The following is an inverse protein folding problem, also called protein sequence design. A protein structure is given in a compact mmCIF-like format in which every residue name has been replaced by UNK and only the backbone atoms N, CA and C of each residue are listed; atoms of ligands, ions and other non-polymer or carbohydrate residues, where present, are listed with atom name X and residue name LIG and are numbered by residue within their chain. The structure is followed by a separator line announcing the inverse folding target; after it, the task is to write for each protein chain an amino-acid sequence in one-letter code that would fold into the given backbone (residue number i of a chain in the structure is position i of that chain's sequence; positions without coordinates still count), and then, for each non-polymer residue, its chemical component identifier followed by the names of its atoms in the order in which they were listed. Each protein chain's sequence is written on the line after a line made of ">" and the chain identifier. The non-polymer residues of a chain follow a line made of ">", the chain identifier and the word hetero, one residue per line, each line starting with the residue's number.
data_IF_142723983224
#
_entry.id   IF_142723983224
#
_cell.length_a   1.000
_cell.length_b   1.000
_cell.length_c   1.000
_cell.angle_alpha   90.00
_cell.angle_beta   90.00
_cell.angle_gamma   90.00
#
_symmetry.space_group_name_H-M   'P 1'
#
loop_
_entity.id
_entity.type
_entity.pdbx_description
1 polymer ?
#
# COMPACT_ATOMS: atom_id res chain seq x y z
N UNK A 1 -12.36 -48.24 -5.70
CA UNK A 1 -11.95 -47.20 -6.40
C UNK A 1 -11.91 -46.14 -5.23
N UNK A 2 -10.06 -45.84 -6.01
CA UNK A 2 -9.87 -44.90 -5.17
C UNK A 2 -10.22 -43.59 -5.67
N UNK A 3 -10.67 -42.48 -4.40
CA UNK A 3 -11.41 -41.29 -4.62
C UNK A 3 -10.19 -40.77 -5.07
N UNK A 4 -10.30 -40.36 -6.66
CA UNK A 4 -9.31 -39.41 -7.14
C UNK A 4 -9.62 -37.73 -7.22
N UNK A 5 -10.56 -37.64 -5.96
CA UNK A 5 -11.27 -35.70 -6.02
C UNK A 5 -10.14 -35.69 -4.62
N UNK A 6 -10.42 -36.58 -3.79
CA UNK A 6 -9.55 -36.77 -2.60
C UNK A 6 -7.53 -36.55 -2.92
N UNK A 7 -7.41 -37.48 -3.24
CA UNK A 7 -5.58 -37.49 -4.03
C UNK A 7 -5.60 -36.19 -4.33
N UNK A 8 -5.86 -35.88 -5.44
CA UNK A 8 -5.84 -34.39 -6.26
C UNK A 8 -5.63 -33.33 -5.09
N UNK A 9 -6.12 -32.82 -4.36
CA UNK A 9 -6.48 -32.00 -3.19
C UNK A 9 -5.82 -32.56 -2.20
N UNK A 10 -5.24 -33.55 -1.93
CA UNK A 10 -4.22 -33.66 -1.51
C UNK A 10 -2.97 -33.14 -1.91
N UNK A 11 -2.44 -33.71 -2.89
CA UNK A 11 -1.44 -33.46 -4.00
C UNK A 11 -1.42 -31.77 -3.59
N UNK A 12 -2.78 -31.09 -4.64
CA UNK A 12 -2.12 -29.79 -4.50
C UNK A 12 -2.23 -28.92 -3.27
N UNK A 13 -2.90 -29.22 -1.80
CA UNK A 13 -2.49 -28.91 -0.75
C UNK A 13 -0.91 -29.04 -0.47
N UNK A 14 -0.49 -30.24 -0.73
CA UNK A 14 1.12 -30.61 -0.09
C UNK A 14 1.72 -30.06 -1.09
N UNK A 15 1.81 -29.69 -2.22
CA UNK A 15 2.65 -28.95 -2.75
C UNK A 15 2.17 -27.60 -2.54
N UNK A 16 1.29 -27.20 -2.31
CA UNK A 16 1.12 -25.17 -1.63
C UNK A 16 1.59 -25.11 -0.20
N UNK A 17 1.86 -25.74 0.39
CA UNK A 17 2.27 -25.97 1.60
C UNK A 17 4.30 -26.08 1.61
N UNK A 18 4.51 -26.65 0.74
CA UNK A 18 6.28 -27.07 -0.13
C UNK A 18 6.34 -25.30 -0.23
N UNK A 19 5.53 -24.92 -1.11
CA UNK A 19 5.78 -23.79 -2.06
C UNK A 19 5.79 -22.50 -0.97
N UNK A 20 4.90 -22.68 0.22
CA UNK A 20 4.51 -21.94 1.42
C UNK A 20 6.31 -21.90 2.13
N UNK A 21 6.58 -22.99 2.88
CA UNK A 21 7.98 -22.92 2.98
C UNK A 21 8.96 -22.77 2.38
N UNK A 22 8.95 -22.53 1.00
CA UNK A 22 10.52 -22.32 0.35
C UNK A 22 10.74 -20.68 0.34
N UNK A 23 10.13 -19.90 1.53
CA UNK A 23 10.53 -18.38 1.32
C UNK A 23 11.87 -18.88 2.01
N UNK A 24 12.80 -17.48 1.38
CA UNK A 24 14.00 -17.09 1.51
C UNK A 24 15.26 -17.82 1.47
N UNK A 25 14.98 -19.57 1.60
CA UNK A 25 16.29 -19.84 1.02
C UNK A 25 16.92 -19.98 -0.21
N UNK A 26 17.66 -19.34 -1.24
CA UNK A 26 18.93 -19.89 -1.99
C UNK A 26 18.51 -21.19 -2.71
N UNK A 27 17.29 -21.00 -3.46
CA UNK A 27 17.39 -22.36 -4.27
C UNK A 27 17.88 -22.49 -5.65
N UNK A 28 19.15 -23.14 -6.16
CA UNK A 28 19.56 -22.94 -7.13
C UNK A 28 18.81 -22.71 -8.50
N UNK A 29 17.62 -23.34 -7.99
CA UNK A 29 16.78 -22.83 -9.33
C UNK A 29 15.98 -21.47 -9.42
N UNK A 30 15.69 -21.31 -8.28
CA UNK A 30 15.47 -19.60 -8.27
C UNK A 30 16.54 -18.79 -8.74
N UNK A 31 18.24 -19.12 -8.52
CA UNK A 31 18.86 -18.12 -8.88
C UNK A 31 19.35 -18.38 -10.33
N UNK A 32 18.69 -19.48 -11.09
CA UNK A 32 18.84 -19.77 -12.42
C UNK A 32 17.64 -18.98 -12.99
N UNK A 33 16.40 -18.84 -12.51
CA UNK A 33 15.22 -18.51 -12.97
C UNK A 33 15.25 -16.68 -12.63
N UNK A 34 16.31 -15.94 -11.92
CA UNK A 34 16.91 -14.95 -11.95
C UNK A 34 17.80 -14.21 -12.50
N UNK A 35 18.81 -15.63 -13.17
CA UNK A 35 19.48 -15.25 -14.26
C UNK A 35 19.30 -14.80 -15.55
N UNK A 36 17.91 -15.11 -15.47
CA UNK A 36 17.13 -14.99 -17.16
C UNK A 36 16.45 -13.44 -17.33
N UNK A 37 16.28 -13.33 -16.00
CA UNK A 37 15.53 -11.49 -15.79
C UNK A 37 16.41 -10.63 -16.22
N UNK A 38 17.02 -9.98 -17.56
CA UNK A 38 17.99 -9.16 -17.82
C UNK A 38 17.08 -8.27 -18.25
N UNK A 39 17.59 -6.60 -17.34
CA UNK A 39 17.21 -5.08 -17.20
C UNK A 39 17.36 -5.19 -19.03
N UNK A 40 16.34 -4.01 -19.92
CA UNK A 40 16.41 -4.07 -21.24
C UNK A 40 17.74 -2.72 -20.79
N UNK A 41 18.38 -2.99 -22.48
CA UNK A 41 19.46 -1.94 -22.25
C UNK A 41 19.05 -0.34 -22.46
N UNK A 42 20.02 0.31 -22.54
CA UNK A 42 19.79 1.95 -22.06
C UNK A 42 18.63 2.40 -23.23
N UNK A 43 18.83 2.35 -24.74
CA UNK A 43 18.32 2.53 -25.72
C UNK A 43 16.63 2.39 -25.65
N UNK A 44 16.19 1.38 -25.12
CA UNK A 44 14.67 1.30 -24.49
C UNK A 44 14.10 1.95 -23.46
N UNK A 45 14.88 2.61 -23.00
CA UNK A 45 14.27 3.88 -21.93
C UNK A 45 14.36 5.17 -22.71
N UNK A 46 14.51 5.61 -23.37
CA UNK A 46 14.81 7.22 -24.25
C UNK A 46 13.08 7.69 -24.31
N UNK A 47 12.48 6.29 -24.78
CA UNK A 47 10.96 6.90 -25.17
C UNK A 47 10.33 7.11 -23.63
N UNK A 48 10.88 6.40 -22.82
CA UNK A 48 10.26 6.34 -21.20
C UNK A 48 10.68 7.70 -20.70
N UNK A 49 11.85 8.14 -20.91
CA UNK A 49 12.59 9.46 -20.30
C UNK A 49 11.84 10.51 -20.46
N UNK A 50 11.49 10.40 -21.95
CA UNK A 50 10.82 11.51 -22.39
C UNK A 50 9.21 11.89 -22.03
N UNK A 51 8.32 10.63 -21.99
CA UNK A 51 7.26 10.19 -21.51
C UNK A 51 6.85 10.28 -19.74
N UNK A 52 7.82 9.47 -18.98
CA UNK A 52 7.70 9.82 -17.44
C UNK A 52 7.72 11.13 -16.68
N UNK A 53 6.89 11.52 -16.23
CA UNK A 53 7.07 12.79 -15.19
C UNK A 53 8.16 13.20 -14.19
N UNK A 54 9.09 14.16 -14.54
CA UNK A 54 9.75 14.57 -13.28
C UNK A 54 9.26 14.54 -12.04
N UNK A 55 8.32 13.89 -11.13
CA UNK A 55 7.37 14.05 -10.19
C UNK A 55 8.41 13.17 -9.04
N UNK A 56 8.82 14.46 -8.09
CA UNK A 56 9.68 13.58 -6.67
C UNK A 56 8.81 12.63 -5.79
N UNK A 57 7.35 12.81 -5.68
CA UNK A 57 6.63 12.20 -4.88
C UNK A 57 6.65 11.30 -5.21
N UNK A 58 6.02 10.85 -6.56
CA UNK A 58 6.17 9.61 -7.24
C UNK A 58 7.54 8.96 -7.19
N UNK A 59 8.22 9.49 -8.14
CA UNK A 59 9.62 8.73 -8.12
C UNK A 59 10.30 8.24 -7.17
N UNK A 60 10.42 9.32 -5.97
CA UNK A 60 11.46 8.95 -4.73
C UNK A 60 10.62 8.56 -3.60
N UNK A 61 9.49 8.43 -3.61
CA UNK A 61 8.49 8.61 -2.13
C UNK A 61 7.91 7.10 -2.56
N UNK A 62 6.93 6.99 -2.96
CA UNK A 62 5.78 6.15 -3.55
C UNK A 62 6.46 5.04 -4.06
N UNK A 63 7.26 5.22 -5.13
CA UNK A 63 7.68 3.92 -5.71
C UNK A 63 9.13 3.33 -4.72
N UNK A 64 9.07 1.97 -4.45
CA UNK A 64 9.84 1.17 -3.41
C UNK A 64 11.35 1.53 -4.64
N UNK A 65 11.82 1.02 -5.70
CA UNK A 65 12.56 0.60 -6.62
C UNK A 65 13.01 2.14 -7.15
N UNK A 66 12.29 3.12 -6.97
CA UNK A 66 12.73 4.49 -7.09
C UNK A 66 13.73 5.29 -5.99
N UNK A 67 12.59 5.47 -4.74
CA UNK A 67 12.95 5.31 -3.45
C UNK A 67 14.33 4.89 -3.30
N UNK A 68 14.54 3.76 -2.90
CA UNK A 68 16.09 3.08 -2.97
C UNK A 68 16.93 3.52 -3.64
N UNK A 69 16.78 3.57 -5.05
CA UNK A 69 17.58 3.98 -5.65
C UNK A 69 18.31 5.98 -5.98
N UNK A 70 17.31 7.02 -5.54
CA UNK A 70 17.13 7.69 -4.86
C UNK A 70 18.02 7.65 -3.53
N UNK A 71 17.96 6.87 -2.60
CA UNK A 71 18.94 6.68 -0.93
C UNK A 71 20.05 6.43 -1.42
N UNK A 72 20.19 5.23 -2.18
CA UNK A 72 21.64 4.57 -2.66
C UNK A 72 22.16 5.82 -3.27
N UNK A 73 21.77 6.77 -4.20
CA UNK A 73 22.43 8.27 -5.20
C UNK A 73 22.72 9.28 -3.98
N UNK A 74 21.73 9.71 -2.93
CA UNK A 74 22.10 10.78 -1.46
C UNK A 74 23.36 9.81 -0.95
N UNK A 75 23.37 8.88 -0.36
CA UNK A 75 24.48 8.01 0.38
C UNK A 75 25.72 8.58 -1.12
N UNK A 76 26.13 8.61 -1.65
CA UNK A 76 27.10 9.32 -2.94
C UNK A 76 27.77 10.22 -2.24
N UNK A 77 27.08 11.69 -1.88
CA UNK A 77 27.44 12.59 -1.54
C UNK A 77 27.02 12.90 0.16
N UNK A 78 27.84 13.24 0.81
CA UNK A 78 28.08 14.24 2.47
C UNK A 78 27.25 14.32 2.38
N UNK A 79 26.95 15.65 1.86
CA UNK A 79 25.87 16.57 1.94
C UNK A 79 24.47 16.22 1.95
N UNK A 80 23.79 15.02 1.31
CA UNK A 80 22.63 14.74 0.91
C UNK A 80 22.43 13.45 1.53
N UNK A 81 23.47 12.91 2.04
CA UNK A 81 23.77 11.93 2.99
C UNK A 81 23.34 12.85 4.68
N UNK A 82 23.47 13.83 4.95
CA UNK A 82 23.39 14.39 6.42
C UNK A 82 21.79 14.92 6.58
N UNK A 83 21.24 15.22 5.19
CA UNK A 83 19.67 15.56 4.94
C UNK A 83 18.75 14.14 4.89
N UNK A 84 19.50 13.08 4.74
CA UNK A 84 18.09 11.84 5.21
C UNK A 84 18.77 11.27 6.00
N UNK A 85 19.87 11.42 6.99
CA UNK A 85 20.16 10.73 8.34
C UNK A 85 18.94 11.19 9.05
N UNK A 86 19.13 12.91 8.82
CA UNK A 86 17.97 13.58 9.59
C UNK A 86 16.62 13.51 9.48
N UNK A 87 15.89 13.23 8.35
CA UNK A 87 14.79 12.92 7.71
C UNK A 87 14.32 11.47 8.61
N UNK A 88 15.42 10.71 8.50
CA UNK A 88 15.07 8.83 9.37
C UNK A 88 15.01 9.61 10.54
N UNK A 89 15.99 10.04 11.44
CA UNK A 89 15.81 10.53 12.48
C UNK A 89 14.24 10.89 12.83
N UNK A 90 14.12 12.28 12.17
CA UNK A 90 12.88 12.45 12.63
C UNK A 90 11.92 11.33 12.53
N UNK A 91 11.94 10.96 11.78
CA UNK A 91 10.36 9.44 11.26
C UNK A 91 10.66 8.29 12.69
N UNK A 92 11.95 8.45 13.29
CA UNK A 92 11.70 7.51 13.87
C UNK A 92 11.27 8.46 15.04
N UNK A 93 11.37 9.51 15.54
CA UNK A 93 11.03 10.15 17.01
C UNK A 93 9.50 10.43 16.98
N UNK A 94 8.72 10.91 15.47
CA UNK A 94 7.56 10.60 14.85
C UNK A 94 6.20 9.29 15.41
N UNK A 95 7.22 7.67 15.02
CA UNK A 95 6.85 6.90 15.43
C UNK A 95 7.54 6.25 16.79
N UNK A 96 7.91 6.81 17.69
CA UNK A 96 8.01 6.61 19.21
C UNK A 96 7.36 6.95 19.68
N UNK A 97 7.12 5.59 20.45
CA UNK A 97 5.93 5.47 21.77
C UNK A 97 6.40 6.66 22.58
N UNK A 98 4.99 7.70 23.46
CA UNK A 98 4.82 8.40 24.08
C UNK A 98 5.88 8.68 25.73
N UNK A 99 6.83 8.43 25.70
CA UNK A 99 7.26 9.01 26.94
C UNK A 99 8.60 9.63 27.02
N UNK A 100 9.71 9.62 28.44
CA UNK A 100 11.14 10.24 28.06
C UNK A 100 11.79 10.04 27.29
N UNK A 101 11.91 8.68 26.45
CA UNK A 101 12.51 8.50 25.42
C UNK A 101 12.38 9.45 24.06
N UNK A 102 11.08 9.36 23.83
CA UNK A 102 10.26 10.35 22.50
C UNK A 102 10.97 11.80 22.94
N UNK A 103 10.91 12.35 24.62
CA UNK A 103 11.41 13.56 25.02
C UNK A 103 12.65 14.02 24.74
N UNK A 104 13.97 12.92 24.90
CA UNK A 104 14.92 12.70 24.40
C UNK A 104 15.91 12.79 23.25
N UNK A 105 14.42 11.69 22.10
CA UNK A 105 15.27 12.28 20.88
C UNK A 105 14.83 13.24 20.05
N UNK A 106 13.87 14.22 20.39
CA UNK A 106 13.38 15.79 20.47
C UNK A 106 14.45 16.47 20.76
N UNK A 107 15.04 16.65 21.78
CA UNK A 107 16.21 17.49 21.93
C UNK A 107 17.53 17.00 21.69
N UNK A 108 17.55 15.70 20.72
CA UNK A 108 18.89 15.27 19.95
C UNK A 108 18.72 16.12 18.58
N UNK A 109 17.49 15.88 17.75
CA UNK A 109 17.20 16.48 16.72
C UNK A 109 17.44 18.27 17.03
N UNK A 110 16.88 18.85 17.58
CA UNK A 110 17.27 20.01 17.92
C UNK A 110 18.28 20.14 18.42
N UNK A 111 19.15 19.89 18.89
CA UNK A 111 20.49 19.68 19.21
C UNK A 111 21.42 19.71 17.69
N UNK A 112 20.88 18.71 16.92
CA UNK A 112 21.18 18.32 15.72
C UNK A 112 21.25 19.77 15.11
N UNK A 113 19.86 20.35 14.36
CA UNK A 113 19.73 21.49 14.23
C UNK A 113 20.16 22.91 14.48
N UNK A 114 20.80 22.81 15.58
CA UNK A 114 21.33 24.07 16.40
C UNK A 114 22.95 24.23 16.40
N UNK A 115 23.61 22.53 15.78
CA UNK A 115 24.85 22.69 15.89
C UNK A 115 24.89 22.70 14.05
N UNK A 116 25.84 23.00 13.91
CA UNK A 116 26.93 22.59 12.52
C UNK A 116 26.80 21.30 12.46
N UNK A 117 26.82 20.90 11.44
CA UNK A 117 27.75 19.46 11.23
C UNK A 117 29.19 19.35 11.28
N UNK A 118 29.65 20.34 10.93
CA UNK A 118 31.33 20.79 11.42
C UNK A 118 31.69 22.46 11.52
N UNK A 119 32.75 22.68 12.53
CA UNK A 119 33.14 24.17 13.27
C UNK A 119 32.85 25.07 11.83
N UNK A 120 33.09 25.05 10.17
CA UNK A 120 32.85 26.03 9.63
C UNK A 120 32.29 25.59 8.49
N UNK A 121 31.15 24.40 8.85
CA UNK A 121 30.27 24.28 7.59
C UNK A 121 29.22 24.72 8.23
N UNK A 122 27.82 25.45 7.32
CA UNK A 122 26.84 25.77 7.62
C UNK A 122 26.16 24.43 7.44
N UNK A 123 25.11 23.97 7.66
CA UNK A 123 23.75 22.98 7.60
C UNK A 123 23.57 22.78 6.01
N UNK A 124 23.86 21.84 5.14
CA UNK A 124 23.65 22.22 3.74
C UNK A 124 21.65 22.33 3.25
N UNK A 125 21.06 22.14 4.38
CA UNK A 125 19.71 21.73 4.05
C UNK A 125 19.17 23.10 4.54
N UNK A 126 19.43 23.41 5.78
CA UNK A 126 18.44 24.58 7.13
C UNK A 126 18.69 25.52 6.70
N UNK A 127 18.01 26.75 7.26
CA UNK A 127 18.53 28.43 6.67
C UNK A 127 18.81 28.75 8.00
N UNK A 128 19.23 29.62 8.19
CA UNK A 128 20.16 30.51 9.48
C UNK A 128 19.71 30.82 9.80
N UNK A 129 18.44 31.26 9.98
CA UNK A 129 17.25 31.86 10.58
C UNK A 129 16.59 30.33 11.28
N UNK A 130 16.43 29.41 10.94
CA UNK A 130 15.62 28.35 11.29
C UNK A 130 16.91 27.80 12.67
N UNK A 131 18.16 27.45 12.44
CA UNK A 131 19.29 27.59 13.26
C UNK A 131 19.63 28.46 14.34
N UNK A 132 18.96 29.09 14.19
CA UNK A 132 18.96 30.59 15.32
C UNK A 132 17.57 30.49 16.41
N UNK A 133 16.54 29.56 15.60
CA UNK A 133 15.58 29.80 16.35
C UNK A 133 15.65 28.23 17.29
N UNK A 134 16.64 27.10 16.56
CA UNK A 134 17.03 26.18 17.15
C UNK A 134 17.72 26.30 18.65
N UNK A 135 18.74 27.06 18.49
CA UNK A 135 19.37 27.70 19.58
C UNK A 135 18.48 28.30 20.83
N UNK A 136 17.76 28.58 20.34
CA UNK A 136 16.96 29.80 21.56
C UNK A 136 15.56 28.77 21.94
N UNK A 137 15.39 27.99 21.47
CA UNK A 137 14.19 27.04 22.27
C UNK A 137 14.03 26.78 23.16
N UNK A 138 13.13 27.06 24.13
CA UNK A 138 12.91 27.18 25.42
C UNK A 138 11.92 25.33 25.72
N UNK A 139 10.52 25.47 25.42
CA UNK A 139 9.30 24.61 25.23
C UNK A 139 9.52 23.20 24.70
N UNK A 140 9.11 22.04 24.82
CA UNK A 140 8.74 20.72 24.74
C UNK A 140 7.98 21.54 22.96
N UNK A 141 6.92 22.09 23.00
CA UNK A 141 6.37 22.36 21.84
C UNK A 141 6.44 23.15 20.62
N UNK A 142 7.74 23.69 21.31
CA UNK A 142 8.63 25.02 20.44
C UNK A 142 8.97 23.94 19.83
N UNK A 143 9.71 23.06 20.07
CA UNK A 143 10.90 22.22 19.78
C UNK A 143 9.90 21.53 18.69
N UNK A 144 9.50 20.17 19.26
CA UNK A 144 8.57 19.76 17.89
C UNK A 144 8.21 20.66 16.89
N UNK A 145 7.54 21.97 17.13
CA UNK A 145 7.22 22.79 15.82
C UNK A 145 8.22 23.09 14.79
N UNK A 146 9.83 23.51 15.49
CA UNK A 146 10.82 23.23 15.01
C UNK A 146 11.35 22.48 14.42
N UNK A 147 11.46 21.19 14.58
CA UNK A 147 11.78 19.95 14.03
C UNK A 147 10.50 19.69 12.51
N UNK A 148 9.60 19.96 12.71
CA UNK A 148 8.63 19.78 11.76
C UNK A 148 9.29 21.17 10.25
N UNK A 149 9.34 22.22 10.76
CA UNK A 149 9.91 23.07 9.93
C UNK A 149 11.32 22.47 9.57
N UNK A 150 12.07 22.25 10.42
CA UNK A 150 13.18 21.84 9.45
C UNK A 150 13.00 20.80 8.73
N UNK A 151 12.11 19.45 8.83
CA UNK A 151 11.76 18.37 8.20
C UNK A 151 11.12 19.21 7.27
N UNK A 152 10.20 20.19 6.82
CA UNK A 152 9.72 20.09 5.56
C UNK A 152 11.16 20.98 4.85
N UNK A 153 12.13 22.01 5.40
CA UNK A 153 13.25 22.82 4.69
C UNK A 153 14.45 21.45 4.27
N UNK A 154 14.37 20.29 4.79
CA UNK A 154 14.91 19.16 4.83
C UNK A 154 14.65 18.25 3.11
N UNK A 155 13.17 18.30 2.86
CA UNK A 155 12.87 17.69 1.96
C UNK A 155 12.57 18.77 1.05
N UNK A 156 12.20 19.57 0.82
CA UNK A 156 12.79 21.33 -0.19
C UNK A 156 13.46 21.09 -0.60
N UNK A 157 14.85 21.22 0.69
CA UNK A 157 16.42 20.90 -0.23
C UNK A 157 16.04 19.59 -0.88
N UNK A 158 16.22 18.14 -0.87
CA UNK A 158 16.28 17.36 -1.45
C UNK A 158 15.17 17.12 -2.74
N UNK A 159 14.28 17.89 -2.49
CA UNK A 159 13.44 17.99 -3.95
C UNK A 159 13.59 18.75 -4.99
N UNK A 160 14.80 19.82 -4.71
CA UNK A 160 15.29 21.04 -5.78
C UNK A 160 16.67 20.01 -6.53
N UNK A 161 17.76 20.33 -6.08
CA UNK A 161 19.17 20.15 -6.47
C UNK A 161 19.53 18.26 -5.95
N UNK A 162 19.38 17.95 -5.16
CA UNK A 162 19.72 16.48 -5.10
C UNK A 162 18.63 16.12 -6.20
N UNK A 163 17.47 15.88 -6.59
CA UNK A 163 16.49 15.30 -7.56
C UNK A 163 17.01 15.62 -8.54
N UNK A 164 17.28 16.68 -9.43
CA UNK A 164 17.63 17.45 -10.18
C UNK A 164 19.24 16.82 -11.08
N UNK A 165 19.93 16.28 -9.77
CA UNK A 165 21.18 15.83 -10.10
C UNK A 165 20.95 14.18 -10.32
N UNK A 166 19.82 13.54 -9.27
CA UNK A 166 19.41 12.51 -9.59
C UNK A 166 19.08 11.70 -10.73
N UNK A 167 18.19 12.53 -11.13
CA UNK A 167 17.45 12.26 -12.69
C UNK A 167 18.80 12.54 -13.91
N UNK A 168 19.79 13.61 -13.78
CA UNK A 168 21.33 13.12 -14.30
C UNK A 168 21.89 11.91 -14.04
N UNK A 169 21.84 11.48 -13.43
CA UNK A 169 22.18 10.39 -12.57
C UNK A 169 22.58 8.60 -13.40
N UNK A 170 23.50 8.14 -13.46
CA UNK A 170 23.27 6.73 -13.92
C UNK A 170 22.22 6.06 -12.74
N UNK A 171 21.97 5.87 -11.54
CA UNK A 171 21.14 5.55 -11.07
C UNK A 171 19.98 5.86 -11.18
N UNK A 172 19.05 6.83 -11.90
CA UNK A 172 18.07 7.15 -12.84
C UNK A 172 18.01 6.14 -13.45
N UNK A 173 18.82 6.04 -14.90
CA UNK A 173 18.72 5.26 -15.77
C UNK A 173 19.05 3.66 -15.41
N UNK A 174 19.07 3.69 -14.43
CA UNK A 174 18.58 1.96 -13.69
C UNK A 174 17.59 1.82 -13.47
N UNK A 175 16.97 3.42 -13.01
CA UNK A 175 15.13 3.45 -12.29
C UNK A 175 14.57 3.08 -13.85
N UNK A 176 14.92 3.81 -14.81
CA UNK A 176 13.86 3.71 -16.44
C UNK A 176 14.31 2.32 -16.54
N UNK A 177 15.22 1.44 -16.68
CA UNK A 177 15.23 -0.06 -16.94
C UNK A 177 14.42 -0.88 -15.90
N UNK A 178 14.56 -0.31 -14.65
CA UNK A 178 13.08 -0.98 -14.16
C UNK A 178 11.72 -0.90 -14.58
N UNK A 179 11.67 0.39 -14.86
CA UNK A 179 10.78 0.96 -15.30
C UNK A 179 10.35 -0.09 -17.01
N UNK A 180 10.71 0.30 -17.68
CA UNK A 180 10.74 -0.60 -18.81
C UNK A 180 10.61 -2.00 -18.50
N UNK A 181 11.24 -2.55 -17.91
CA UNK A 181 10.99 -4.07 -17.40
C UNK A 181 9.52 -4.43 -16.65
N UNK A 182 9.25 -3.21 -15.82
CA UNK A 182 7.54 -3.61 -14.84
C UNK A 182 6.40 -3.45 -15.88
N UNK A 183 6.72 -2.82 -17.16
CA UNK A 183 5.46 -2.47 -18.49
C UNK A 183 5.67 -3.73 -19.41
N UNK A 184 6.48 -4.67 -18.74
CA UNK A 184 6.24 -6.01 -19.88
C UNK A 184 5.09 -6.85 -19.67
N UNK A 185 4.44 -7.20 -20.91
CA UNK A 185 3.10 -7.68 -20.69
C UNK A 185 3.37 -9.08 -20.16
N UNK A 186 1.99 -9.13 -18.97
CA UNK A 186 2.11 -9.82 -18.10
C UNK A 186 0.80 -10.83 -19.01
N UNK A 187 1.36 -12.19 -18.30
CA UNK A 187 0.51 -13.62 -18.75
C UNK A 187 0.00 -14.85 -17.95
N UNK A 188 -0.74 -15.30 -17.99
CA UNK A 188 -0.80 -16.44 -17.46
C UNK A 188 0.69 -17.30 -17.30
N UNK A 189 1.22 -17.61 -18.11
CA UNK A 189 2.74 -18.40 -18.22
C UNK A 189 3.78 -18.09 -17.19
N UNK A 190 3.14 -16.65 -16.50
CA UNK A 190 4.65 -15.97 -15.60
C UNK A 190 3.62 -16.71 -14.28
N UNK A 191 2.57 -17.61 -14.05
CA UNK A 191 1.88 -17.96 -12.96
C UNK A 191 2.42 -19.33 -12.68
N UNK A 192 2.55 -19.93 -11.99
CA UNK A 192 2.64 -21.28 -11.21
C UNK A 192 1.12 -21.55 -10.50
N UNK A 193 0.07 -21.98 -10.49
CA UNK A 193 -0.95 -22.11 -10.05
C UNK A 193 -1.19 -23.71 -9.17
N UNK A 194 -1.86 -23.11 -8.29
CA UNK A 194 -1.85 -24.77 -7.06
C UNK A 194 -3.12 -24.79 -6.72
N UNK A 195 -3.70 -24.40 -5.22
CA UNK A 195 -5.11 -24.59 -4.84
C UNK A 195 -5.62 -23.72 -4.79
N UNK A 196 -7.78 -24.12 -5.21
CA UNK A 196 -8.41 -22.87 -5.17
C UNK A 196 -8.44 -22.91 -3.34
N UNK A 197 -8.47 -20.91 -3.25
CA UNK A 197 -8.61 -20.81 -1.56
C UNK A 197 -10.33 -20.27 -1.46
N UNK A 198 -10.71 -20.16 -2.31
CA UNK A 198 -12.64 -19.51 -2.33
C UNK A 198 -13.23 -19.78 -3.79
N UNK A 199 -14.38 -19.82 -3.83
CA UNK A 199 -14.96 -19.64 -4.71
C UNK A 199 -16.26 -18.40 -4.53
N UNK A 200 -16.48 -17.95 -5.77
CA UNK A 200 -17.12 -16.39 -5.79
C UNK A 200 -18.34 -16.33 -6.75
N UNK A 201 -18.78 -15.49 -6.96
CA UNK A 201 -20.24 -15.11 -8.12
C UNK A 201 -19.98 -14.86 -8.87
N UNK A 202 -18.69 -14.81 -9.89
CA UNK A 202 -18.08 -14.75 -11.09
C UNK A 202 -16.82 -16.05 -11.05
N UNK A 203 -16.80 -16.00 -10.25
CA UNK A 203 -15.23 -17.62 -10.65
C UNK A 203 -14.67 -18.22 -9.08
N UNK A 204 -13.65 -18.02 -9.40
CA UNK A 204 -12.94 -18.46 -8.24
C UNK A 204 -11.46 -17.89 -7.84
N UNK A 205 -10.68 -18.00 -6.39
CA UNK A 205 -9.38 -17.36 -5.71
C UNK A 205 -8.74 -18.35 -6.00
N UNK A 206 -7.11 -18.72 -6.62
CA UNK A 206 -7.22 -19.88 -6.62
C UNK A 206 -5.23 -18.93 -6.16
N UNK A 207 -4.36 -20.38 -5.43
CA UNK A 207 -2.80 -20.04 -4.94
C UNK A 207 -2.21 -19.82 -6.08
N UNK A 208 -1.31 -18.54 -6.41
CA UNK A 208 -0.43 -18.46 -7.36
C UNK A 208 1.03 -18.01 -6.67
N UNK A 209 1.92 -18.69 -7.71
CA UNK A 209 3.87 -18.47 -7.22
C UNK A 209 3.94 -17.68 -8.98
N UNK A 210 4.66 -16.77 -8.47
CA UNK A 210 5.27 -15.94 -10.06
C UNK A 210 6.83 -16.95 -9.69
N UNK A 211 6.73 -17.39 -11.25
CA UNK A 211 8.20 -18.33 -11.29
C UNK A 211 9.33 -17.96 -11.17
N UNK A 212 9.58 -16.87 -11.42
CA UNK A 212 10.57 -15.77 -11.38
C UNK A 212 11.19 -15.45 -10.25
N UNK A 213 9.95 -15.28 -9.31
CA UNK A 213 10.57 -14.51 -7.70
C UNK A 213 10.17 -15.63 -6.41
N UNK A 214 9.40 -16.35 -6.82
CA UNK A 214 8.79 -17.34 -5.68
C UNK A 214 7.97 -16.87 -5.18
N UNK A 215 7.38 -15.83 -4.98
CA UNK A 215 6.73 -14.84 -4.41
C UNK A 215 4.96 -15.62 -4.54
N UNK A 216 4.41 -15.90 -3.45
CA UNK A 216 3.16 -16.09 -3.31
C UNK A 216 2.21 -15.60 -3.39
N UNK A 217 0.99 -15.37 -3.86
CA UNK A 217 -0.42 -14.53 -4.45
C UNK A 217 -1.41 -15.44 -4.37
N UNK A 218 -2.86 -14.40 -4.11
CA UNK A 218 -3.91 -15.17 -4.76
C UNK A 218 -4.14 -14.60 -6.28
N UNK A 219 -4.81 -15.25 -7.29
CA UNK A 219 -5.70 -15.07 -8.32
C UNK A 219 -6.73 -14.95 -8.09
N UNK A 220 -7.58 -14.12 -8.47
CA UNK A 220 -9.05 -13.73 -8.64
C UNK A 220 -9.20 -14.23 -9.92
N UNK A 221 -9.89 -15.24 -9.94
CA UNK A 221 -10.58 -15.38 -11.87
C UNK A 221 -11.69 -15.64 -11.98
N UNK A 222 -12.02 -14.20 -12.97
CA UNK A 222 -13.27 -13.83 -13.12
C UNK A 222 -13.75 -14.46 -14.42
N UNK A 223 -15.01 -15.33 -14.67
CA UNK A 223 -15.12 -16.33 -15.69
C UNK A 223 -15.86 -14.87 -17.13
N UNK A 224 -15.54 -15.01 -18.26
CA UNK A 224 -15.81 -13.79 -18.96
C UNK A 224 -17.12 -13.67 -19.33
N UNK A 225 -17.76 -15.20 -19.62
CA UNK A 225 -18.95 -15.86 -19.96
C UNK A 225 -20.20 -15.50 -18.78
N UNK A 226 -19.68 -15.62 -17.53
CA UNK A 226 -20.31 -15.22 -16.07
C UNK A 226 -20.11 -14.31 -16.40
N UNK A 227 -19.52 -13.01 -16.81
CA UNK A 227 -19.10 -11.67 -16.34
C UNK A 227 -20.59 -11.38 -17.27
N UNK A 228 -20.24 -11.38 -18.47
CA UNK A 228 -21.44 -10.85 -19.27
C UNK A 228 -22.73 -11.74 -19.35
N UNK A 229 -22.84 -12.85 -19.00
CA UNK A 229 -24.18 -13.31 -18.41
C UNK A 229 -24.63 -12.20 -17.30
N UNK A 230 -24.18 -11.88 -16.29
CA UNK A 230 -24.39 -10.73 -15.30
C UNK A 230 -24.24 -9.82 -15.17
N UNK A 231 -23.75 -9.26 -16.36
CA UNK A 231 -23.76 -7.38 -16.21
C UNK A 231 -22.68 -7.20 -15.36
N UNK A 232 -21.78 -8.08 -15.01
CA UNK A 232 -20.79 -7.93 -13.90
C UNK A 232 -19.60 -7.17 -14.54
N UNK A 233 -19.03 -6.73 -15.92
CA UNK A 233 -18.26 -5.92 -16.42
C UNK A 233 -17.57 -4.65 -15.91
N UNK A 234 -18.62 -3.72 -15.59
CA UNK A 234 -18.34 -2.85 -14.78
C UNK A 234 -18.13 -2.78 -13.21
N UNK A 235 -18.14 -3.75 -12.76
CA UNK A 235 -18.01 -4.19 -11.73
C UNK A 235 -16.55 -4.29 -11.02
N UNK A 236 -16.07 -5.79 -11.96
CA UNK A 236 -15.11 -6.49 -12.10
C UNK A 236 -13.88 -4.85 -12.96
N UNK A 237 -14.16 -4.32 -13.40
CA UNK A 237 -13.48 -2.96 -14.01
C UNK A 237 -13.23 -2.05 -12.47
N UNK A 238 -14.22 -1.79 -11.92
CA UNK A 238 -14.08 -0.84 -11.00
C UNK A 238 -13.48 -0.96 -9.58
N UNK A 239 -13.75 -2.51 -9.30
CA UNK A 239 -12.51 -3.20 -8.29
C UNK A 239 -10.87 -3.06 -8.77
N UNK A 240 -10.29 -3.55 -10.13
CA UNK A 240 -9.22 -3.35 -10.54
C UNK A 240 -8.89 -1.86 -10.25
N UNK A 241 -9.45 -0.90 -11.05
CA UNK A 241 -9.00 0.76 -11.03
C UNK A 241 -8.89 1.19 -9.34
N UNK A 242 -9.94 0.55 -8.59
CA UNK A 242 -9.84 0.85 -7.30
C UNK A 242 -8.38 0.04 -6.58
N UNK A 243 -8.30 -0.97 -6.62
CA UNK A 243 -7.11 -1.75 -5.91
C UNK A 243 -5.61 -1.07 -6.77
N UNK A 244 -5.87 -0.75 -7.91
CA UNK A 244 -4.83 -0.26 -8.37
C UNK A 244 -4.40 1.04 -7.64
N UNK A 245 -5.23 2.09 -6.95
CA UNK A 245 -5.36 3.27 -6.53
C UNK A 245 -4.81 2.97 -4.94
N UNK A 246 -5.19 1.93 -4.47
CA UNK A 246 -5.28 1.74 -3.17
C UNK A 246 -3.64 0.91 -2.58
N UNK A 247 -2.85 2.12 -1.63
CA UNK A 247 -2.14 0.72 -1.23
C UNK A 247 -2.31 1.68 0.22
N UNK A 248 -2.12 0.64 0.64
CA UNK A 248 -2.38 0.34 2.09
C UNK A 248 -2.26 -0.92 2.79
N UNK A 249 -1.50 -0.91 4.19
CA UNK A 249 -1.08 -2.12 5.17
C UNK A 249 -2.76 -2.51 5.29
N UNK A 250 -3.79 -2.23 5.29
CA UNK A 250 -4.96 -2.92 5.93
C UNK A 250 -6.45 -3.19 4.83
N UNK A 251 -5.29 -2.88 3.20
CA UNK A 251 -6.39 -3.66 2.18
C UNK A 251 -5.45 -4.50 1.14
N UNK A 252 -6.45 -5.23 0.80
CA UNK A 252 -5.78 -6.40 -0.40
C UNK A 252 -4.85 -5.76 -0.95
N UNK A 253 -3.38 -5.85 -1.68
CA UNK A 253 -2.89 -5.24 -2.64
C UNK A 253 -2.89 -5.59 -4.15
N UNK A 254 -2.94 -4.99 -4.94
CA UNK A 254 -2.88 -5.50 -6.49
C UNK A 254 -1.57 -5.47 -6.84
N UNK A 255 -1.16 -6.43 -7.25
CA UNK A 255 0.21 -6.79 -8.30
C UNK A 255 0.20 -7.03 -10.11
N UNK A 256 -1.12 -7.31 -10.08
CA UNK A 256 -1.16 -7.70 -11.30
C UNK A 256 -2.26 -7.80 -11.92
N UNK A 257 -2.77 -7.49 -12.81
CA UNK A 257 -3.80 -7.70 -13.70
C UNK A 257 -3.57 -8.30 -15.61
N UNK A 258 -4.56 -9.46 -15.73
CA UNK A 258 -3.94 -9.77 -16.70
C UNK A 258 -5.43 -10.52 -17.70
N UNK A 259 -5.16 -11.10 -18.58
CA UNK A 259 -6.48 -11.61 -19.14
C UNK A 259 -6.49 -13.05 -19.43
N UNK A 260 -6.96 -13.63 -19.51
CA UNK A 260 -6.39 -15.33 -20.76
C UNK A 260 -7.96 -15.35 -21.92
N UNK A 261 -8.07 -16.90 -22.26
CA UNK A 261 -8.89 -16.45 -23.46
C UNK A 261 -10.51 -16.57 -22.75
N UNK A 262 -10.21 -16.77 -21.60
CA UNK A 262 -11.71 -17.40 -20.62
C UNK A 262 -12.05 -16.29 -19.27
N UNK A 263 -10.50 -16.05 -18.72
CA UNK A 263 -10.84 -14.84 -17.54
C UNK A 263 -10.10 -13.50 -17.56
N UNK A 264 -10.63 -13.06 -17.07
CA UNK A 264 -10.25 -11.91 -16.41
C UNK A 264 -9.50 -11.94 -15.22
N UNK A 265 -7.85 -11.97 -14.87
CA UNK A 265 -7.59 -12.29 -13.67
C UNK A 265 -7.12 -11.13 -12.68
N UNK A 266 -6.91 -11.21 -11.56
CA UNK A 266 -6.46 -9.78 -10.78
C UNK A 266 -5.44 -10.96 -9.63
N UNK A 267 -4.32 -10.52 -9.78
CA UNK A 267 -3.07 -11.22 -8.80
C UNK A 267 -3.03 -10.23 -7.85
N UNK A 268 -3.17 -10.64 -6.33
CA UNK A 268 -3.37 -9.80 -5.41
C UNK A 268 -2.44 -10.77 -4.19
N UNK A 269 -2.51 -9.80 -2.96
CA UNK A 269 -2.05 -10.09 -1.64
C UNK A 269 -2.36 -11.34 -1.20
N UNK A 270 -1.73 -12.67 -1.30
CA UNK A 270 -2.10 -13.72 -0.77
C UNK A 270 -2.44 -13.40 1.08
N UNK A 271 -4.00 -13.76 1.16
CA UNK A 271 -4.36 -13.64 2.68
C UNK A 271 -4.09 -15.00 3.56
N UNK A 272 -3.56 -15.69 4.14
CA UNK A 272 -3.44 -17.21 4.57
C UNK A 272 -4.20 -17.60 5.67
N UNK A 273 -4.27 -16.32 6.38
CA UNK A 273 -5.49 -16.97 7.68
C UNK A 273 -6.73 -17.21 7.87
N UNK A 274 -7.18 -17.31 6.50
CA UNK A 274 -8.67 -17.20 6.21
C UNK A 274 -9.65 -15.86 6.35
N UNK A 275 -10.49 -15.96 6.55
CA UNK A 275 -11.65 -15.19 6.18
C UNK A 275 -11.72 -14.98 7.91
N UNK A 276 -12.72 -13.74 8.27
CA UNK A 276 -12.97 -13.68 9.70
C UNK A 276 -14.37 -14.29 10.12
N UNK A 277 -15.04 -14.55 9.27
CA UNK A 277 -16.31 -15.65 9.80
C UNK A 277 -16.00 -16.63 9.95
N UNK A 278 -14.60 -17.20 9.13
CA UNK A 278 -14.24 -18.74 9.39
C UNK A 278 -14.01 -18.76 10.65
N UNK A 279 -13.04 -17.13 11.31
CA UNK A 279 -12.51 -17.59 13.30
C UNK A 279 -13.75 -16.70 14.01
N UNK A 280 -15.08 -16.26 13.60
CA UNK A 280 -15.91 -16.41 14.33
C UNK A 280 -16.71 -17.36 14.35
N UNK A 281 -17.09 -18.22 13.55
CA UNK A 281 -18.07 -18.94 13.76
C UNK A 281 -17.55 -20.57 13.81
N UNK A 282 -16.16 -21.22 13.28
CA UNK A 282 -15.54 -22.37 13.16
C UNK A 282 -14.35 -22.54 13.97
N UNK A 283 -13.35 -21.68 14.74
CA UNK A 283 -12.57 -21.76 15.49
C UNK A 283 -13.08 -21.59 16.65
N UNK A 284 -13.27 -22.90 17.44
CA UNK A 284 -13.68 -22.85 18.92
C UNK A 284 -14.63 -22.26 19.15
N UNK A 285 -14.53 -21.33 20.68
CA UNK A 285 -16.10 -21.23 20.74
C UNK A 285 -16.47 -20.14 20.02
N UNK A 286 -17.69 -19.71 19.46
CA UNK A 286 -18.50 -18.94 18.47
C UNK A 286 -18.64 -17.30 18.92
N UNK A 287 -17.53 -16.51 18.69
CA UNK A 287 -17.23 -15.28 19.08
C UNK A 287 -15.91 -15.30 18.91
N UNK A 288 -15.50 -13.64 19.15
CA UNK A 288 -13.57 -13.38 18.88
C UNK A 288 -13.81 -12.84 20.95
N UNK A 289 -12.66 -13.32 21.52
CA UNK A 289 -12.10 -11.80 22.85
C UNK A 289 -12.21 -10.23 22.22
N UNK A 290 -12.41 -9.84 23.35
CA UNK A 290 -12.63 -8.92 23.58
C UNK A 290 -11.32 -7.72 22.79
N UNK A 291 -10.28 -8.07 23.54
CA UNK A 291 -8.93 -8.01 22.81
C UNK A 291 -8.57 -8.16 21.34
N UNK A 292 -8.95 -9.35 20.77
CA UNK A 292 -8.97 -9.53 19.39
C UNK A 292 -9.92 -8.88 18.56
N UNK A 293 -11.38 -8.48 19.07
CA UNK A 293 -12.65 -7.59 18.19
C UNK A 293 -11.80 -5.74 18.37
N UNK A 294 -11.24 -5.61 19.23
CA UNK A 294 -10.68 -4.08 19.74
C UNK A 294 -9.24 -3.96 18.49
N UNK A 295 -8.29 -5.36 18.53
CA UNK A 295 -7.51 -5.12 17.39
C UNK A 295 -8.01 -5.16 16.07
N UNK A 296 -9.06 -5.83 15.74
CA UNK A 296 -9.40 -6.12 14.27
C UNK A 296 -10.17 -4.57 14.42
N UNK A 297 -10.95 -4.56 14.53
CA UNK A 297 -11.55 -3.11 14.21
C UNK A 297 -10.70 -1.71 14.14
N UNK A 298 -9.81 -1.70 15.15
CA UNK A 298 -8.49 -0.75 14.88
C UNK A 298 -8.09 -0.95 13.41
N UNK A 299 -7.49 -1.75 13.12
CA UNK A 299 -6.81 -2.41 11.78
C UNK A 299 -8.01 -2.20 10.73
N UNK A 300 -9.11 -2.77 10.63
CA UNK A 300 -10.57 -2.19 9.39
C UNK A 300 -10.88 -0.98 9.52
N UNK A 301 -10.73 -0.07 10.66
CA UNK A 301 -10.66 1.42 10.24
C UNK A 301 -9.87 1.52 9.59
N UNK A 302 -8.18 2.11 10.33
CA UNK A 302 -7.31 2.09 9.34
C UNK A 302 -6.98 1.50 7.78
N UNK A 303 -7.78 0.77 7.30
CA UNK A 303 -8.51 0.40 6.02
C UNK A 303 -9.69 1.35 5.07
N UNK A 304 -10.33 1.71 6.51
CA UNK A 304 -11.86 2.25 5.99
C UNK A 304 -11.25 3.60 6.11
N UNK A 305 -10.68 4.42 6.52
CA UNK A 305 -9.89 5.70 6.52
C UNK A 305 -9.06 5.83 5.46
N UNK A 306 -8.57 4.96 4.72
CA UNK A 306 -7.05 5.08 3.69
C UNK A 306 -8.07 5.14 2.33
N UNK A 307 -9.23 4.21 2.66
CA UNK A 307 -10.59 4.88 1.66
C UNK A 307 -10.93 5.91 1.31
N UNK A 308 -11.10 6.39 2.66
CA UNK A 308 -12.24 7.74 2.70
C UNK A 308 -11.39 9.14 2.04
N UNK A 309 -10.02 8.74 2.61
CA UNK A 309 -8.99 9.49 2.12
C UNK A 309 -9.26 10.00 0.44
N UNK A 310 -9.07 8.74 -0.28
CA UNK A 310 -8.99 8.90 -1.57
C UNK A 310 -10.74 9.03 -2.27
N UNK A 311 -11.40 9.33 -1.13
CA UNK A 311 -13.05 9.67 -1.82
C UNK A 311 -13.76 8.23 -2.40
N UNK A 312 -13.27 7.45 -1.47
CA UNK A 312 -13.57 5.79 -2.01
C UNK A 312 -14.42 4.93 -1.26
N UNK A 313 -15.75 5.06 -0.83
CA UNK A 313 -16.48 4.28 -0.02
C UNK A 313 -16.47 2.74 -0.45
N UNK A 314 -16.31 1.73 0.66
CA UNK A 314 -16.47 0.56 0.77
C UNK A 314 -17.63 0.30 0.60
N UNK A 315 -19.01 -0.19 1.25
CA UNK A 315 -20.12 -0.60 0.85
C UNK A 315 -20.32 -1.87 1.17
N UNK A 316 -18.85 -2.86 1.67
CA UNK A 316 -19.47 -4.48 2.23
C UNK A 316 -18.45 -4.96 2.93
N UNK A 317 -18.56 -4.05 3.93
CA UNK A 317 -17.97 -4.34 5.46
C UNK A 317 -19.44 -5.93 5.77
N UNK A 318 -18.48 -6.79 5.70
CA UNK A 318 -18.58 -8.03 6.68
C UNK A 318 -17.63 -8.87 6.66
N UNK A 319 -18.10 -10.26 7.73
CA UNK A 319 -16.72 -11.10 8.41
C UNK A 319 -15.88 -11.84 6.53
N UNK A 320 -17.05 -12.27 6.03
CA UNK A 320 -16.29 -12.85 5.05
C UNK A 320 -15.16 -11.80 4.22
N UNK A 321 -15.17 -10.47 3.66
CA UNK A 321 -14.42 -10.09 3.06
C UNK A 321 -13.11 -9.48 4.02
N UNK A 322 -13.22 -9.57 5.19
CA UNK A 322 -11.63 -9.53 6.08
C UNK A 322 -10.86 -10.58 6.48
N UNK A 323 -10.07 -10.43 5.37
CA UNK A 323 -8.88 -11.51 5.23
C UNK A 323 -7.85 -11.29 6.53
N UNK A 324 -7.26 -12.11 7.09
CA UNK A 324 -5.97 -12.63 7.98
C UNK A 324 -4.92 -13.18 7.07
N UNK A 325 -3.58 -12.64 7.27
CA UNK A 325 -2.65 -13.15 7.07
C UNK A 325 -1.52 -13.91 7.71
N UNK A 326 -0.46 -14.54 7.53
CA UNK A 326 0.52 -15.42 8.40
C UNK A 326 0.57 -14.60 9.39
N UNK A 327 0.62 -13.19 9.99
CA UNK A 327 1.00 -12.69 11.23
C UNK A 327 0.00 -12.12 12.04
N UNK A 328 -1.10 -12.66 11.30
CA UNK A 328 -2.93 -12.43 12.46
C UNK A 328 -3.39 -10.90 11.70
N UNK A 329 -2.76 -10.79 11.29
CA UNK A 329 -3.30 -8.78 11.01
C UNK A 329 -4.27 -8.75 9.92
N UNK A 330 -5.44 -7.60 9.66
CA UNK A 330 -6.19 -8.39 8.66
C UNK A 330 -6.54 -7.05 7.64
N UNK A 331 -6.39 -7.70 6.73
CA UNK A 331 -6.97 -6.70 5.52
C UNK A 331 -8.04 -6.49 5.12
N UNK A 332 -8.57 -5.67 4.29
CA UNK A 332 -10.00 -5.60 3.68
C UNK A 332 -9.76 -6.14 2.10
N UNK A 333 -10.83 -6.81 1.64
CA UNK A 333 -10.88 -7.60 0.35
C UNK A 333 -12.16 -7.52 -0.60
N UNK A 334 -12.44 -7.37 -1.57
CA UNK A 334 -13.42 -7.81 -2.05
C UNK A 334 -13.73 -6.57 -2.66
N UNK A 335 -13.47 -5.33 -3.55
CA UNK A 335 -13.78 -3.93 -3.48
C UNK A 335 -14.64 -4.39 -5.01
N UNK A 336 -15.55 -5.13 -5.02
CA UNK A 336 -16.53 -5.06 -6.50
C UNK A 336 -18.07 -4.29 -6.33
N UNK A 337 -17.93 -3.83 -4.97
CA UNK A 337 -19.02 -3.04 -4.38
C UNK A 337 -18.93 -1.49 -4.03
N UNK A 338 -17.43 -1.03 -3.81
CA UNK A 338 -16.77 -0.09 -3.29
C UNK A 338 -17.63 1.17 -4.73
N UNK A 339 -17.52 2.50 -3.87
CA UNK A 339 -17.54 3.50 -5.36
C UNK A 339 -17.00 4.48 -4.81
N UNK A 340 -16.06 5.60 -6.09
CA UNK A 340 -15.53 6.74 -5.70
C UNK A 340 -16.28 7.79 -5.92
N UNK A 341 -16.82 8.34 -4.87
CA UNK A 341 -17.27 9.70 -4.77
C UNK A 341 -16.60 10.96 -5.73
N UNK A 342 -17.53 11.34 -6.76
CA UNK A 342 -16.90 12.57 -7.66
C UNK A 342 -17.54 13.83 -6.20
N UNK A 343 -16.63 15.16 -6.32
CA UNK A 343 -16.29 16.15 -5.80
C UNK A 343 -17.97 16.60 -5.73
N UNK A 344 -18.50 17.19 -4.83
CA UNK A 344 -19.99 17.86 -4.57
C UNK A 344 -21.19 17.04 -5.09
N UNK A 345 -20.79 15.52 -5.61
CA UNK A 345 -22.40 14.92 -5.68
C UNK A 345 -22.42 13.71 -4.76
N UNK A 346 -23.98 13.95 -3.98
CA UNK A 346 -24.21 12.87 -2.97
C UNK A 346 -24.48 11.44 -3.65
N UNK A 347 -24.04 10.29 -3.35
CA UNK A 347 -23.97 8.75 -4.05
C UNK A 347 -25.18 8.83 -3.54
N UNK A 348 -26.51 8.23 -5.15
CA UNK A 348 -27.25 7.92 -4.85
C UNK A 348 -27.69 6.02 -5.15
N UNK A 349 -27.20 5.26 -5.19
CA UNK A 349 -26.72 4.29 -5.63
C UNK A 349 -26.97 3.52 -4.08
N UNK A 350 -28.42 2.45 -4.71
CA UNK A 350 -28.37 1.45 -3.77
C UNK A 350 -27.79 0.05 -3.99
N UNK A 351 -27.55 -0.63 -2.87
CA UNK A 351 -26.45 -1.85 -3.24
C UNK A 351 -27.10 -2.65 -2.38
N UNK A 352 -27.90 -4.19 -2.90
CA UNK A 352 -28.57 -5.09 -2.08
C UNK A 352 -27.67 -6.12 -1.20
N UNK A 353 -27.63 -6.27 -0.09
CA UNK A 353 -27.40 -7.63 0.94
C UNK A 353 -26.65 -6.66 2.31
N UNK A 354 -26.65 -6.40 3.22
CA UNK A 354 -26.83 -6.85 4.44
C UNK A 354 -27.45 -5.13 4.80
N UNK A 355 -27.31 -5.27 6.54
CA UNK A 355 -28.76 -3.96 7.17
C UNK A 355 -27.85 -2.58 6.85
N UNK A 356 -28.73 -1.70 6.03
CA UNK A 356 -28.14 -0.49 5.57
C UNK A 356 -28.28 0.62 6.79
N UNK A 357 -27.04 1.52 6.86
CA UNK A 357 -27.38 2.83 7.77
C UNK A 357 -28.47 3.47 7.27
N UNK A 358 -29.09 3.83 8.90
CA UNK A 358 -30.69 4.40 8.45
C UNK A 358 -30.68 5.53 7.25
N UNK A 359 -29.78 6.23 7.18
CA UNK A 359 -29.54 7.18 5.55
C UNK A 359 -29.54 6.88 4.41
N UNK A 360 -30.15 5.52 3.93
CA UNK A 360 -30.37 4.98 3.03
C UNK A 360 -31.75 4.61 2.59
N UNK A 361 -32.55 4.93 3.68
CA UNK A 361 -33.85 4.61 3.93
C UNK A 361 -35.16 5.41 3.79
N UNK A 362 -34.50 6.83 3.77
CA UNK A 362 -35.65 7.77 3.49
C UNK A 362 -36.06 8.36 2.02
N UNK A 363 -37.17 7.81 1.56
CA UNK A 363 -37.87 8.79 0.32
C UNK A 363 -37.31 10.89 0.69
N UNK A 364 -37.34 11.05 -0.14
CA UNK A 364 -37.49 12.91 0.37
C UNK A 364 -38.40 13.11 -0.23
N UNK A 365 -39.96 13.14 0.31
CA UNK A 365 -40.47 13.50 0.44
C UNK A 365 -40.51 14.89 0.20
N UNK A 366 -41.12 15.85 -0.99
CA UNK A 366 -41.41 17.01 -1.09
C UNK A 366 -41.62 17.52 0.22
N UNK A 367 -41.09 18.27 0.50
CA UNK A 367 -41.48 19.98 1.51
C UNK A 367 -39.71 20.76 2.17
N UNK A 368 -39.48 21.83 1.70
CA UNK A 368 -38.34 22.31 1.72
C UNK A 368 -37.82 22.44 3.23
N UNK A 369 -36.57 21.66 3.42
CA UNK A 369 -36.05 22.52 4.66
C UNK A 369 -34.45 21.99 4.39
N UNK A 370 -33.67 23.10 3.81
CA UNK A 370 -32.31 23.25 4.17
C UNK A 370 -32.07 22.69 5.28
N UNK A 371 -30.87 21.66 5.07
CA UNK A 371 -30.35 21.05 5.75
C UNK A 371 -27.99 21.93 5.96
N UNK A 372 -28.48 22.54 6.78
CA UNK A 372 -27.15 23.20 7.22
C UNK A 372 -25.80 22.68 7.25
N UNK A 373 -24.84 23.06 5.95
CA UNK A 373 -23.48 22.58 6.14
C UNK A 373 -22.65 22.54 7.23
N UNK A 374 -22.53 22.59 8.13
CA UNK A 374 -21.70 22.80 9.61
C UNK A 374 -20.42 23.42 8.87
N UNK A 375 -20.10 24.70 8.92
CA UNK A 375 -18.80 24.93 8.54
C UNK A 375 -18.11 24.66 10.09
N UNK A 376 -16.67 24.11 9.36
CA UNK A 376 -15.58 23.74 10.96
C UNK A 376 -15.43 24.85 11.76
N UNK A 377 -14.91 24.72 13.31
CA UNK A 377 -14.24 25.27 14.11
C UNK A 377 -13.51 24.65 14.74
N UNK A 378 -12.28 25.11 14.35
CA UNK A 378 -11.53 25.15 15.86
C UNK A 378 -11.59 25.87 17.02
N UNK A 379 -11.54 25.12 18.30
CA UNK A 379 -10.37 25.37 19.31
C UNK A 379 -10.39 24.11 20.31
N UNK A 380 -9.54 24.01 21.66
CA UNK A 380 -9.07 23.50 21.95
C UNK A 380 -9.08 22.20 23.50
N UNK A 381 -8.66 21.41 23.69
CA UNK A 381 -9.24 20.89 24.63
C UNK A 381 -8.16 20.72 25.40
N UNK A 382 -8.30 21.39 26.56
CA UNK A 382 -7.47 21.10 27.94
C UNK A 382 -7.61 19.89 28.40
#
# INVERSE_FOLDING_TARGET
>A
MVDMGGLDNLIANTAYLQARKTSDADSKELQRRRRSLMLPGPQSCEQLRQALPADFHSLCEQQPIGRRLFRDFLATVPAYQEAMGFLEEVQSWELAEEGPAKGSMLQGLVATCAAPPAPEQPHPFLSPALVTKCKAAATEEERASLVELAKAEAMAFLQDQPFREFLASPLYDKFLQWKVFEMQPVSEKYFEEFRVLGKGGFGEVCAVQVKNTGKMYACKKLDKKRLKKKNGEKMALLEKEILEKVSSPFIVSLAYAFESKSHLCLVMSLMNGGDLKFHIYSVGERGLDMSRVVFYSAQMTCGVLHLHSLGIVYRDMKPENVLLDDLGNCRLSDLGLAVQIQDGKPITQRVSGSPLAPRVGHRVGEDGERAVLFPGRTEPWT
#
